data_IF_217995022173
#
_entry.id   IF_217995022173
#
_cell.length_a   1.000
_cell.length_b   1.000
_cell.length_c   1.000
_cell.angle_alpha   90.00
_cell.angle_beta   90.00
_cell.angle_gamma   90.00
#
_symmetry.space_group_name_H-M   'P 1'
#
loop_
_entity.id
_entity.type
_entity.pdbx_description
1 polymer ?
#
# COMPACT_ATOMS: atom_id res chain seq x y z
N UNK A 1 -1.70 -17.25 14.16
CA UNK A 1 -0.72 -16.42 13.83
C UNK A 1 -0.90 -15.14 15.31
N UNK A 2 0.64 -14.72 15.36
CA UNK A 2 0.61 -14.23 16.80
C UNK A 2 0.06 -12.32 16.91
N UNK A 3 -0.40 -11.50 17.30
CA UNK A 3 -0.59 -10.70 17.17
C UNK A 3 -1.49 -9.84 15.55
N UNK A 4 -2.04 -10.74 15.10
CA UNK A 4 -2.94 -10.44 13.70
C UNK A 4 -3.99 -9.62 13.67
N UNK A 5 -3.43 -9.20 12.83
CA UNK A 5 -4.74 -7.84 12.05
C UNK A 5 -6.18 -8.57 11.65
N UNK A 6 -5.46 -9.71 10.51
CA UNK A 6 -6.23 -10.48 9.93
C UNK A 6 -6.03 -11.62 10.20
N UNK A 7 -6.28 -12.77 11.11
CA UNK A 7 -6.05 -13.89 11.98
C UNK A 7 -5.93 -15.13 10.33
N UNK A 8 -6.89 -15.58 9.65
CA UNK A 8 -7.47 -16.20 8.75
C UNK A 8 -6.99 -15.22 7.43
N UNK A 9 -6.71 -16.00 6.22
CA UNK A 9 -7.22 -15.78 4.91
C UNK A 9 -8.45 -15.10 4.88
N UNK A 10 -9.19 -14.72 3.93
CA UNK A 10 -10.45 -13.74 3.90
C UNK A 10 -10.58 -14.30 2.50
N UNK A 11 -9.30 -14.42 1.10
CA UNK A 11 -9.72 -14.46 0.01
C UNK A 11 -10.66 -15.56 -0.09
N UNK A 12 -11.48 -15.93 -1.43
CA UNK A 12 -12.09 -17.52 -1.53
C UNK A 12 -11.06 -18.59 -1.46
N UNK A 13 -10.92 -19.37 -2.26
CA UNK A 13 -10.08 -20.93 -1.88
C UNK A 13 -9.56 -21.09 -2.88
N UNK A 14 -9.60 -20.13 -4.25
CA UNK A 14 -8.41 -19.92 -5.10
C UNK A 14 -7.63 -19.11 -5.29
N UNK A 15 -8.26 -18.17 -4.30
CA UNK A 15 -7.56 -16.69 -4.87
C UNK A 15 -5.98 -16.74 -3.63
N UNK A 16 -5.43 -15.05 -3.95
CA UNK A 16 -4.18 -15.44 -2.60
C UNK A 16 -4.47 -14.16 -1.72
N UNK A 17 -3.96 -14.32 -0.36
CA UNK A 17 -3.75 -12.98 0.27
C UNK A 17 -2.54 -12.75 0.40
N UNK A 18 -1.76 -11.44 0.22
CA UNK A 18 -0.57 -11.69 1.38
C UNK A 18 -0.90 -11.57 2.72
N UNK A 19 0.62 -12.09 3.22
CA UNK A 19 0.94 -11.72 4.75
C UNK A 19 2.21 -10.95 5.03
N UNK A 20 2.37 -10.62 6.12
CA UNK A 20 3.51 -10.43 6.64
C UNK A 20 4.34 -11.07 8.20
N UNK A 21 4.89 -11.04 8.44
CA UNK A 21 5.88 -11.65 9.87
C UNK A 21 6.63 -11.06 10.07
N UNK A 22 6.75 -10.31 10.67
CA UNK A 22 7.76 -9.84 11.95
C UNK A 22 8.59 -10.33 12.78
N UNK A 23 10.19 -10.76 12.61
CA UNK A 23 10.47 -11.49 13.43
C UNK A 23 11.29 -10.54 14.30
N UNK A 24 11.89 -11.02 15.55
CA UNK A 24 12.39 -10.17 16.40
C UNK A 24 13.74 -11.52 17.31
N UNK A 25 14.55 -10.45 17.09
CA UNK A 25 16.05 -11.34 17.83
C UNK A 25 15.69 -11.87 19.36
N UNK A 26 15.92 -12.49 20.30
CA UNK A 26 15.78 -12.98 21.38
C UNK A 26 17.11 -13.91 21.63
N UNK A 27 17.81 -12.99 22.46
CA UNK A 27 19.50 -13.94 22.62
C UNK A 27 19.96 -14.65 21.16
N UNK A 28 20.43 -15.64 21.00
CA UNK A 28 21.19 -16.51 19.60
C UNK A 28 19.79 -16.63 18.66
N UNK A 29 18.45 -16.40 19.11
CA UNK A 29 17.65 -16.88 17.99
C UNK A 29 16.41 -15.67 17.68
N UNK A 30 15.15 -16.03 16.97
CA UNK A 30 14.38 -15.40 16.64
C UNK A 30 13.03 -15.93 17.15
N UNK A 31 12.01 -15.01 17.74
CA UNK A 31 10.74 -15.00 17.82
C UNK A 31 10.18 -14.30 16.69
N UNK A 32 8.47 -14.79 16.26
CA UNK A 32 7.26 -13.92 16.06
C UNK A 32 7.40 -13.06 16.72
N UNK A 33 7.19 -11.68 16.44
CA UNK A 33 7.01 -10.10 17.31
C UNK A 33 5.19 -10.40 16.74
N UNK A 34 4.74 -10.37 15.54
CA UNK A 34 4.01 -10.33 14.70
C UNK A 34 3.77 -11.38 13.19
N UNK A 35 2.43 -11.75 13.02
CA UNK A 35 2.84 -12.43 11.97
C UNK A 35 0.70 -12.03 11.28
N UNK A 36 0.45 -11.90 10.06
CA UNK A 36 -0.81 -11.21 9.48
C UNK A 36 -1.13 -11.53 8.57
N UNK A 37 -2.26 -12.22 7.78
CA UNK A 37 -2.93 -11.75 6.50
C UNK A 37 -2.76 -10.33 6.26
N UNK A 38 -3.14 -10.11 4.72
CA UNK A 38 -3.41 -8.87 4.42
C UNK A 38 -4.34 -9.09 2.91
N UNK A 39 -5.10 -8.92 3.26
CA UNK A 39 -6.18 -9.46 1.92
C UNK A 39 -7.56 -8.96 1.84
N UNK A 40 -8.14 -9.04 1.04
CA UNK A 40 -9.53 -9.01 0.83
C UNK A 40 -10.76 -10.70 0.07
N UNK A 41 -11.46 -10.02 -0.42
CA UNK A 41 -12.04 -11.58 -0.79
C UNK A 41 -11.48 -11.95 -2.30
N UNK A 42 -10.89 -10.85 -2.79
CA UNK A 42 -10.15 -11.54 -4.20
C UNK A 42 -8.60 -11.79 -4.19
N UNK A 43 -7.42 -11.42 -4.97
CA UNK A 43 -6.28 -11.47 -4.86
C UNK A 43 -5.28 -10.46 -4.44
N UNK A 44 -4.47 -10.23 -3.99
CA UNK A 44 -2.99 -9.58 -3.03
C UNK A 44 -1.87 -10.26 -3.35
N UNK A 45 -1.24 -9.04 -3.74
CA UNK A 45 0.41 -9.49 -4.11
C UNK A 45 1.07 -8.28 -3.32
N UNK A 46 1.74 -8.70 -1.89
CA UNK A 46 2.37 -8.43 -1.41
C UNK A 46 4.31 -8.19 -2.41
N UNK A 47 4.77 -6.74 -2.67
CA UNK A 47 5.92 -7.16 -3.91
C UNK A 47 6.89 -6.40 -2.91
N UNK A 48 6.86 -5.56 -2.12
CA UNK A 48 8.16 -5.02 -0.99
C UNK A 48 7.61 -4.84 0.47
N UNK A 49 8.44 -4.90 0.74
CA UNK A 49 8.15 -4.42 2.38
C UNK A 49 9.84 -3.75 2.56
N UNK A 50 10.03 -3.04 4.16
CA UNK A 50 10.58 -2.07 4.45
C UNK A 50 10.11 -1.60 5.85
N UNK A 51 11.21 -1.28 6.92
CA UNK A 51 11.20 -1.13 7.77
C UNK A 51 12.20 0.40 8.52
N UNK A 52 11.58 1.19 8.97
CA UNK A 52 12.44 2.44 9.48
C UNK A 52 12.88 2.27 10.90
N UNK A 53 13.87 2.87 11.40
CA UNK A 53 14.17 2.74 12.28
C UNK A 53 13.83 2.58 13.81
N UNK A 54 12.49 3.22 13.49
CA UNK A 54 11.55 3.43 14.69
C UNK A 54 10.76 1.82 14.37
N UNK A 55 11.26 0.63 13.94
CA UNK A 55 10.45 -0.63 13.53
C UNK A 55 8.91 -0.32 12.87
N UNK A 56 8.47 0.57 12.38
CA UNK A 56 7.31 0.74 11.56
C UNK A 56 7.72 -0.22 10.39
N UNK A 57 6.61 -1.35 9.87
CA UNK A 57 7.00 -1.40 8.56
C UNK A 57 6.18 -1.35 7.63
N UNK A 58 6.60 -1.00 6.65
CA UNK A 58 5.81 -0.53 5.30
C UNK A 58 5.89 -1.47 4.50
N UNK A 59 4.67 -1.94 3.60
CA UNK A 59 4.39 -2.92 2.43
C UNK A 59 3.99 -2.17 1.53
N UNK A 60 4.06 -2.88 0.62
CA UNK A 60 3.81 -2.25 -0.92
C UNK A 60 3.26 -3.29 -2.40
N UNK A 61 2.71 -3.24 -2.69
CA UNK A 61 1.93 -4.62 -3.44
C UNK A 61 0.44 -3.57 -4.20
N UNK A 62 -0.30 -5.09 -4.44
CA UNK A 62 -1.35 -4.91 -5.34
C UNK A 62 -2.67 -5.65 -5.08
N UNK A 63 -3.50 -5.27 -5.18
CA UNK A 63 -4.76 -5.74 -5.51
C UNK A 63 -6.13 -5.81 -6.12
N UNK A 64 -6.57 -6.85 -6.02
CA UNK A 64 -8.17 -7.07 -6.82
C UNK A 64 -9.41 -6.63 -6.48
N UNK A 65 -9.22 -6.89 -4.87
CA UNK A 65 -9.98 -6.69 -3.44
C UNK A 65 -10.71 -5.61 -3.41
N UNK A 66 -11.84 -5.26 -3.30
CA UNK A 66 -12.78 -4.29 -3.27
C UNK A 66 -12.76 -3.39 -1.91
N UNK A 67 -12.90 -5.05 -0.84
CA UNK A 67 -12.65 -5.13 0.19
C UNK A 67 -11.79 -5.33 0.96
N UNK A 68 -10.56 -4.39 0.67
CA UNK A 68 -8.81 -5.06 1.34
C UNK A 68 -9.05 -3.75 2.03
N UNK A 69 -8.11 -4.70 3.21
CA UNK A 69 -8.19 -3.74 4.98
C UNK A 69 -7.87 -2.28 4.52
N UNK A 70 -8.53 -1.54 4.66
CA UNK A 70 -7.78 0.33 4.76
C UNK A 70 -7.97 0.60 6.15
N UNK A 71 -7.22 2.33 6.59
CA UNK A 71 -6.94 2.51 7.79
C UNK A 71 -6.60 3.91 7.43
N UNK A 72 -7.21 4.80 7.57
CA UNK A 72 -5.96 6.37 7.75
C UNK A 72 -6.08 6.66 6.06
N UNK A 73 -6.88 6.22 5.41
CA UNK A 73 -6.13 5.72 4.07
C UNK A 73 -6.26 7.47 3.39
N UNK A 74 -5.52 7.69 1.80
CA UNK A 74 -5.99 9.00 1.35
C UNK A 74 -6.95 8.44 0.49
N UNK A 75 -6.54 7.13 -0.27
CA UNK A 75 -7.75 6.38 -1.37
C UNK A 75 -8.02 5.52 -0.84
N UNK A 76 -9.52 5.48 0.15
CA UNK A 76 -10.15 5.03 0.97
C UNK A 76 -11.03 3.86 0.32
N UNK A 77 -11.34 3.79 -1.10
CA UNK A 77 -12.08 3.14 -2.25
C UNK A 77 -11.27 2.66 -2.99
N UNK A 78 -11.67 1.28 -3.71
CA UNK A 78 -11.15 0.80 -4.96
C UNK A 78 -11.76 1.65 -6.05
N UNK A 79 -10.62 1.79 -6.78
CA UNK A 79 -10.90 2.40 -8.47
C UNK A 79 -12.02 1.79 -9.33
N UNK A 80 -12.83 2.10 -9.95
CA UNK A 80 -13.94 1.76 -11.01
C UNK A 80 -13.49 0.21 -11.56
N UNK A 81 -12.15 -0.19 -11.94
CA UNK A 81 -11.53 -0.77 -12.71
C UNK A 81 -11.74 -1.84 -12.81
N UNK A 82 -12.31 -2.23 -14.35
CA UNK A 82 -12.76 -3.54 -14.75
C UNK A 82 -11.88 -4.13 -15.51
N UNK A 83 -10.69 -5.27 -16.04
CA UNK A 83 -9.97 -5.09 -16.40
C UNK A 83 -10.50 -5.77 -18.28
N UNK A 84 -9.59 -5.26 -19.32
CA UNK A 84 -10.10 -5.90 -20.37
C UNK A 84 -11.40 -6.32 -20.69
N UNK A 85 -12.08 -5.01 -20.18
CA UNK A 85 -13.87 -5.20 -20.61
C UNK A 85 -14.20 -6.88 -19.91
N UNK A 86 -13.94 -6.97 -18.51
CA UNK A 86 -14.52 -8.12 -18.15
C UNK A 86 -15.89 -7.41 -17.49
N UNK A 87 -16.65 -8.33 -17.23
CA UNK A 87 -18.18 -7.98 -16.32
C UNK A 87 -17.43 -8.09 -14.73
N UNK A 88 -16.75 -9.02 -14.54
CA UNK A 88 -16.61 -9.95 -13.23
C UNK A 88 -15.19 -9.80 -12.45
N UNK A 89 -14.47 -9.00 -13.50
CA UNK A 89 -12.94 -9.57 -12.40
C UNK A 89 -12.32 -7.69 -12.50
N UNK A 90 -11.70 -7.49 -11.17
CA UNK A 90 -11.88 -6.21 -11.31
C UNK A 90 -10.06 -5.73 -11.27
N UNK A 91 -9.74 -4.91 -12.20
CA UNK A 91 -8.21 -4.60 -12.38
C UNK A 91 -7.60 -4.62 -10.83
N UNK A 92 -5.80 -4.32 -10.76
CA UNK A 92 -5.41 -4.00 -9.93
C UNK A 92 -5.44 -2.87 -9.33
N UNK A 93 -5.48 -2.75 -7.86
CA UNK A 93 -5.50 -1.37 -7.58
C UNK A 93 -3.59 -1.71 -6.40
N UNK A 94 -2.63 -0.52 -6.80
CA UNK A 94 -1.74 -0.81 -5.89
C UNK A 94 -2.40 -0.56 -4.12
N UNK A 95 -1.66 -0.91 -3.49
CA UNK A 95 -1.99 -1.02 -2.30
C UNK A 95 -0.48 -0.17 -1.32
N UNK A 96 -0.14 0.47 -0.49
CA UNK A 96 0.27 1.07 0.26
C UNK A 96 0.18 0.81 1.72
N UNK A 97 0.40 0.13 2.80
CA UNK A 97 0.14 -0.36 3.88
C UNK A 97 1.20 0.05 4.96
N UNK A 98 1.25 0.48 6.38
CA UNK A 98 2.49 0.95 7.36
C UNK A 98 1.42 -0.48 8.50
N UNK A 99 2.47 -0.95 9.12
CA UNK A 99 2.38 -1.56 10.37
C UNK A 99 2.88 -0.94 11.54
N UNK A 100 2.40 -0.74 12.57
CA UNK A 100 3.03 -0.71 13.94
C UNK A 100 4.22 -1.49 13.84
N UNK A 101 5.15 -1.70 15.11
CA UNK A 101 5.97 -2.68 15.91
C UNK A 101 5.59 -3.96 16.21
N UNK A 102 4.33 -3.35 17.02
CA UNK A 102 3.04 -4.32 18.02
C UNK A 102 2.34 -5.04 16.84
N UNK A 103 2.45 -4.99 15.66
CA UNK A 103 1.36 -5.27 14.65
C UNK A 103 0.06 -4.46 14.28
N UNK A 104 -0.23 -3.47 14.84
CA UNK A 104 -1.06 -2.53 14.49
C UNK A 104 -1.05 -2.24 13.02
N UNK A 105 -2.11 -2.02 12.30
CA UNK A 105 -2.12 -1.18 10.90
C UNK A 105 -2.96 0.16 11.31
N UNK A 106 -1.91 1.15 11.06
CA UNK A 106 -2.17 2.57 11.39
C UNK A 106 -2.85 3.55 10.09
N UNK A 107 -2.45 3.05 9.22
CA UNK A 107 -2.28 3.12 7.60
C UNK A 107 -2.54 2.10 6.34
N UNK A 108 -3.29 2.00 5.46
CA UNK A 108 -3.73 1.27 4.30
C UNK A 108 -4.61 2.10 3.50
N UNK A 109 -4.00 2.60 2.37
CA UNK A 109 -4.29 2.78 1.46
C UNK A 109 -4.56 2.25 0.08
N UNK A 110 -5.81 1.97 -1.01
CA UNK A 110 -5.61 2.02 -2.21
C UNK A 110 -4.36 2.89 -3.08
N UNK A 111 -4.24 2.72 -4.21
CA UNK A 111 -3.62 3.68 -5.18
C UNK A 111 -3.43 3.30 -6.37
N UNK A 112 -4.78 3.77 -7.07
CA UNK A 112 -5.21 3.18 -8.67
C UNK A 112 -6.45 4.15 -8.90
N UNK A 113 -6.64 3.46 -10.46
CA UNK A 113 -8.11 3.84 -10.74
C UNK A 113 -8.58 2.87 -11.91
N UNK A 114 -8.58 3.12 -13.05
CA UNK A 114 -9.50 2.70 -14.10
C UNK A 114 -8.91 1.35 -14.91
N UNK A 115 -7.40 0.95 -14.74
CA UNK A 115 -7.12 -0.21 -15.30
C UNK A 115 -5.45 -0.87 -13.69
N UNK A 116 -4.95 -1.54 -14.47
CA UNK A 116 -3.78 -2.09 -13.49
C UNK A 116 -2.73 -0.96 -13.15
N UNK A 117 -2.56 -0.98 -12.25
CA UNK A 117 -1.99 0.14 -11.13
C UNK A 117 -1.06 -0.91 -10.02
N UNK A 118 0.26 -1.11 -10.13
CA UNK A 118 0.78 -2.31 -9.93
C UNK A 118 2.01 -1.65 -8.73
N UNK A 119 2.30 -1.52 -7.65
CA UNK A 119 3.62 -1.52 -6.77
C UNK A 119 4.46 -2.57 -6.91
N UNK A 120 5.66 -1.65 -7.60
CA UNK A 120 6.48 -3.35 -7.56
C UNK A 120 7.58 -3.04 -6.56
N UNK A 121 8.17 -1.34 -6.26
CA UNK A 121 9.52 -1.61 -5.06
C UNK A 121 9.30 -1.18 -4.28
N UNK A 122 9.85 -0.43 -3.12
CA UNK A 122 9.52 0.05 -2.14
C UNK A 122 11.29 0.70 -1.12
N UNK A 123 11.70 1.67 -1.12
CA UNK A 123 12.76 2.45 0.16
C UNK A 123 12.33 3.29 0.32
N UNK A 124 13.14 3.72 1.76
CA UNK A 124 13.30 4.64 2.74
C UNK A 124 14.60 5.54 2.91
N UNK A 125 14.29 6.75 3.24
CA UNK A 125 15.37 7.68 3.51
C UNK A 125 15.21 7.54 5.04
N UNK A 126 16.35 8.39 5.43
CA UNK A 126 17.25 8.55 6.73
C UNK A 126 15.79 9.36 7.79
N UNK A 127 15.16 9.74 7.18
CA UNK A 127 13.45 10.83 7.24
C UNK A 127 12.57 10.01 7.57
N UNK A 128 12.80 8.56 7.10
CA UNK A 128 11.45 7.95 7.18
C UNK A 128 10.27 8.15 6.33
N UNK A 129 10.62 8.61 5.13
CA UNK A 129 9.88 9.20 4.37
C UNK A 129 10.07 7.32 3.69
N UNK A 130 8.76 7.67 2.89
CA UNK A 130 8.95 6.30 2.21
C UNK A 130 8.63 6.27 0.57
N UNK A 131 9.61 6.07 -0.28
CA UNK A 131 9.35 5.93 -1.86
C UNK A 131 8.64 4.80 -2.54
N UNK A 132 7.52 4.37 -2.89
CA UNK A 132 6.74 3.25 -3.56
C UNK A 132 6.93 3.61 -5.05
N UNK A 133 7.79 2.56 -5.69
CA UNK A 133 7.56 3.23 -7.84
C UNK A 133 6.76 1.65 -7.81
N UNK A 134 6.39 2.01 -9.15
CA UNK A 134 5.37 0.33 -9.54
C UNK A 134 5.27 1.25 -11.68
N UNK A 135 4.19 0.64 -11.71
CA UNK A 135 3.64 0.96 -13.00
C UNK A 135 2.11 1.06 -13.34
N UNK A 136 1.63 2.16 -13.78
CA UNK A 136 -0.15 2.56 -14.33
C UNK A 136 -0.46 2.73 -15.57
N UNK A 137 -1.54 2.44 -15.73
CA UNK A 137 -1.92 1.99 -17.01
C UNK A 137 -2.74 2.85 -16.70
N UNK A 138 -3.57 3.42 -16.06
CA UNK A 138 -4.73 4.26 -15.33
C UNK A 138 -4.67 6.09 -15.55
N UNK A 139 -5.26 6.32 -16.83
CA UNK A 139 -5.47 7.47 -17.30
C UNK A 139 -5.90 8.57 -15.95
N UNK A 140 -6.41 8.22 -15.32
CA UNK A 140 -7.01 8.55 -13.72
C UNK A 140 -6.28 8.27 -12.43
N UNK A 141 -5.24 7.72 -12.54
CA UNK A 141 -4.19 7.42 -11.65
C UNK A 141 -3.98 8.53 -10.62
N UNK A 142 -4.35 8.49 -9.60
CA UNK A 142 -3.69 9.74 -8.35
C UNK A 142 -2.10 10.32 -8.80
N UNK A 143 -2.34 11.73 -8.54
CA UNK A 143 -1.21 12.36 -8.61
C UNK A 143 -1.87 13.41 -7.46
N UNK A 144 -0.64 14.24 -7.06
CA UNK A 144 -0.60 15.77 -6.53
C UNK A 144 -0.12 16.81 -7.58
N UNK A 145 -0.95 17.82 -7.23
CA UNK A 145 0.17 19.22 -7.73
C UNK A 145 1.36 19.05 -7.77
N UNK A 146 2.45 19.51 -8.89
CA UNK A 146 3.78 19.79 -8.75
C UNK A 146 4.25 18.46 -9.41
N UNK A 147 3.65 17.29 -9.58
CA UNK A 147 4.20 15.94 -10.15
C UNK A 147 5.04 16.50 -11.91
N UNK A 148 5.85 15.90 -11.92
CA UNK A 148 7.16 15.91 -12.41
C UNK A 148 6.35 16.03 -13.96
N UNK A 149 5.63 15.09 -14.73
CA UNK A 149 4.83 14.81 -15.29
C UNK A 149 3.45 15.33 -15.53
N UNK A 150 2.71 16.09 -15.75
CA UNK A 150 1.24 16.55 -15.72
C UNK A 150 0.72 15.97 -16.85
N UNK A 151 0.82 15.76 -17.89
CA UNK A 151 0.03 14.76 -19.12
C UNK A 151 1.07 13.49 -19.14
N UNK A 152 -0.36 12.59 -19.68
CA UNK A 152 -0.12 10.93 -19.67
C UNK A 152 0.44 10.75 -20.91
N UNK A 153 1.67 10.27 -21.04
CA UNK A 153 2.20 9.40 -22.56
C UNK A 153 1.56 8.23 -22.94
N UNK A 154 1.55 7.45 -24.03
CA UNK A 154 0.85 6.12 -24.68
C UNK A 154 1.24 5.30 -23.29
N UNK A 155 0.46 4.21 -23.31
CA UNK A 155 0.68 2.46 -22.95
C UNK A 155 0.75 2.67 -21.42
N UNK A 156 1.81 1.60 -20.67
CA UNK A 156 2.34 1.61 -19.05
C UNK A 156 3.12 3.17 -18.90
N UNK A 157 2.76 3.51 -17.68
CA UNK A 157 3.45 4.71 -17.26
C UNK A 157 4.50 3.89 -16.37
N UNK A 158 5.33 4.39 -15.60
CA UNK A 158 5.84 4.18 -14.78
C UNK A 158 5.18 5.37 -13.10
N UNK A 159 5.61 5.16 -12.57
CA UNK A 159 4.97 6.01 -11.06
C UNK A 159 5.97 5.52 -9.89
N UNK A 160 6.79 6.92 -9.16
CA UNK A 160 6.89 6.68 -7.78
C UNK A 160 6.06 7.47 -6.62
N UNK A 161 6.10 7.24 -5.87
CA UNK A 161 4.71 7.72 -4.71
C UNK A 161 5.74 8.27 -3.74
N UNK A 162 5.68 9.30 -3.19
CA UNK A 162 6.63 9.63 -1.98
C UNK A 162 5.46 9.94 -0.71
N UNK A 163 5.55 8.88 0.37
CA UNK A 163 4.50 9.69 1.94
C UNK A 163 5.56 9.59 2.71
N UNK A 164 5.38 10.52 3.12
CA UNK A 164 5.78 11.49 4.56
C UNK A 164 5.00 11.85 5.37
N UNK A 165 5.53 11.67 6.76
CA UNK A 165 5.21 11.22 7.78
C UNK A 165 4.67 12.95 8.53
N UNK A 166 3.54 13.51 8.32
CA UNK A 166 3.80 14.78 8.45
C UNK A 166 4.00 15.16 10.24
N UNK A 167 4.99 15.90 10.29
CA UNK A 167 5.62 16.58 12.21
C UNK A 167 4.20 17.21 12.34
N UNK A 168 3.85 17.41 13.26
CA UNK A 168 3.25 18.45 14.02
C UNK A 168 3.52 19.76 14.51
N UNK A 169 2.95 20.92 14.82
CA UNK A 169 1.46 20.75 14.77
C UNK A 169 0.60 21.26 13.56
N UNK A 170 -0.53 20.63 13.09
CA UNK A 170 -1.76 20.34 11.96
C UNK A 170 -2.27 22.18 12.18
N UNK A 171 -2.65 22.70 11.29
CA UNK A 171 -3.90 23.84 11.35
C UNK A 171 -4.98 23.63 12.06
N UNK A 172 -5.37 24.61 12.87
CA UNK A 172 -6.93 23.82 14.10
C UNK A 172 -7.70 22.87 13.74
N UNK A 173 -7.68 22.56 12.76
CA UNK A 173 -8.86 21.57 11.90
C UNK A 173 -8.32 20.28 11.21
N UNK A 174 -7.28 19.73 11.56
CA UNK A 174 -6.50 18.53 10.19
C UNK A 174 -5.48 17.72 11.38
N UNK A 175 -5.78 16.73 12.15
CA UNK A 175 -5.12 15.80 13.01
C UNK A 175 -4.63 14.64 12.04
N UNK A 176 -4.10 14.55 10.97
CA UNK A 176 -3.62 13.81 9.75
C UNK A 176 -2.61 14.11 9.26
N UNK A 177 -1.70 12.51 9.22
CA UNK A 177 -0.19 12.76 8.37
C UNK A 177 -0.58 12.93 6.98
N UNK A 178 -0.33 13.90 6.32
CA UNK A 178 -0.84 14.65 5.37
C UNK A 178 0.70 14.01 4.42
N UNK A 179 0.46 12.24 3.59
CA UNK A 179 1.07 12.10 2.79
C UNK A 179 0.70 12.60 1.23
N UNK A 180 1.99 13.48 0.96
CA UNK A 180 2.18 14.52 -0.85
C UNK A 180 2.65 13.62 -1.40
N UNK A 181 1.78 12.32 -2.12
CA UNK A 181 2.49 11.66 -3.06
C UNK A 181 3.11 12.44 -4.14
N UNK A 182 4.13 13.11 -4.27
CA UNK A 182 5.03 13.58 -5.93
C UNK A 182 5.15 12.57 -6.78
N UNK A 183 4.20 12.14 -8.04
CA UNK A 183 3.88 11.51 -8.78
C UNK A 183 5.01 12.05 -9.58
N UNK A 184 6.51 11.30 -9.84
CA UNK A 184 7.17 11.09 -10.81
C UNK A 184 6.37 10.43 -11.79
N UNK A 185 5.62 10.50 -13.01
CA UNK A 185 5.36 9.69 -14.13
C UNK A 185 6.42 9.89 -15.04
#
# INVERSE_FOLDING_TARGET
>A
TANAVQPQKQGIVTMSDAFITRLVRQGSGYQIGFSTYLGGSETEVGNAVGMNAAGQVFVAGYTSSSDFPVADAWQPTFGPGLCFGSTSRNCFDAFIVQFAPTGDMPFSTYWGSLFDDLAKGLALDNNGNVYVVGKTESPGFPTTDGGFQPERGQGDEAFVVKLTTAVSPPPPNLTQQVYLPIVIR
#
